data_IF_649781769375
#
_entry.id   IF_649781769375
#
_cell.length_a   1.000
_cell.length_b   1.000
_cell.length_c   1.000
_cell.angle_alpha   90.00
_cell.angle_beta   90.00
_cell.angle_gamma   90.00
#
_symmetry.space_group_name_H-M   'P 1'
#
loop_
_entity.id
_entity.type
_entity.pdbx_description
1 polymer ?
#
# COMPACT_ATOMS: atom_id res chain seq x y z
N UNK A 1 57.76 -39.33 -41.78
CA UNK A 1 56.40 -38.13 -41.68
C UNK A 1 55.39 -38.88 -41.09
N UNK A 2 54.66 -38.73 -40.16
CA UNK A 2 52.96 -38.52 -40.40
C UNK A 2 52.97 -38.50 -38.69
N UNK A 3 52.37 -37.21 -38.32
CA UNK A 3 51.70 -37.11 -37.06
C UNK A 3 50.15 -36.70 -37.03
N UNK A 4 50.03 -37.37 -36.36
CA UNK A 4 48.18 -37.22 -36.37
C UNK A 4 47.95 -36.07 -34.83
N UNK A 5 47.05 -35.16 -35.59
CA UNK A 5 46.47 -34.56 -34.60
C UNK A 5 45.15 -34.63 -33.92
N UNK A 6 45.00 -34.80 -33.09
CA UNK A 6 43.64 -34.72 -31.84
C UNK A 6 43.04 -33.24 -31.60
N UNK A 7 41.80 -32.98 -32.26
CA UNK A 7 41.27 -31.90 -32.37
C UNK A 7 39.68 -32.45 -31.20
N UNK A 8 40.27 -31.56 -30.01
CA UNK A 8 39.27 -31.51 -29.09
C UNK A 8 38.48 -30.31 -29.58
N UNK A 9 36.90 -30.16 -29.93
CA UNK A 9 36.10 -29.59 -29.80
C UNK A 9 35.71 -28.57 -28.09
N UNK A 10 36.08 -27.74 -28.07
CA UNK A 10 35.12 -27.07 -26.60
C UNK A 10 34.65 -26.57 -26.83
N UNK A 11 32.90 -27.03 -26.81
CA UNK A 11 32.25 -26.12 -26.87
C UNK A 11 31.91 -25.04 -25.54
N UNK A 12 32.17 -24.05 -25.88
CA UNK A 12 31.73 -22.56 -24.47
C UNK A 12 30.44 -22.98 -25.00
N UNK A 13 29.38 -23.01 -23.41
CA UNK A 13 27.90 -22.59 -23.89
C UNK A 13 28.24 -21.21 -22.66
N UNK A 14 28.10 -20.15 -23.66
CA UNK A 14 28.14 -19.07 -23.10
C UNK A 14 26.72 -19.00 -22.46
N UNK A 15 26.26 -18.93 -20.72
CA UNK A 15 25.02 -18.24 -20.27
C UNK A 15 24.93 -16.85 -20.33
N UNK A 16 23.75 -16.26 -21.35
CA UNK A 16 23.67 -15.13 -21.67
C UNK A 16 23.64 -14.40 -19.85
N UNK A 17 24.01 -13.36 -19.69
CA UNK A 17 23.50 -12.78 -18.44
C UNK A 17 22.06 -12.47 -18.39
N UNK A 18 21.43 -13.65 -16.73
CA UNK A 18 20.28 -12.86 -16.79
C UNK A 18 20.12 -11.57 -16.41
N UNK A 19 19.13 -10.93 -16.95
CA UNK A 19 18.75 -9.29 -16.94
C UNK A 19 18.33 -9.32 -15.86
N UNK A 20 18.71 -8.61 -14.68
CA UNK A 20 17.94 -8.39 -13.67
C UNK A 20 16.71 -7.41 -13.86
N UNK A 21 15.04 -8.35 -13.41
CA UNK A 21 13.98 -7.85 -14.14
C UNK A 21 13.91 -6.37 -12.92
N UNK A 22 13.91 -5.25 -13.53
CA UNK A 22 13.50 -4.17 -12.77
C UNK A 22 12.42 -3.81 -12.82
N UNK A 23 11.69 -4.14 -12.86
CA UNK A 23 9.37 -3.80 -13.25
C UNK A 23 9.48 -4.92 -12.22
N UNK A 24 7.92 -4.90 -12.12
CA UNK A 24 7.21 -6.08 -11.30
C UNK A 24 5.89 -5.30 -12.02
N UNK A 25 4.88 -6.22 -12.08
CA UNK A 25 3.20 -5.64 -12.26
C UNK A 25 2.86 -7.13 -11.45
N UNK A 26 1.72 -6.27 -10.92
CA UNK A 26 0.89 -7.32 -9.41
C UNK A 26 -0.89 -7.01 -9.42
N UNK A 27 -1.60 -7.97 -9.59
CA UNK A 27 -2.74 -8.25 -10.43
C UNK A 27 -3.68 -7.80 -8.73
N UNK A 28 -4.39 -7.00 -9.02
CA UNK A 28 -5.24 -5.55 -8.02
C UNK A 28 -6.17 -7.07 -7.41
N UNK A 29 -6.97 -7.59 -8.05
CA UNK A 29 -8.36 -8.82 -8.11
C UNK A 29 -7.36 -9.99 -7.82
N UNK A 30 -8.08 -10.44 -6.15
CA UNK A 30 -8.68 -10.05 -5.57
C UNK A 30 -7.53 -9.34 -4.57
N UNK A 31 -6.32 -9.41 -4.39
CA UNK A 31 -5.81 -8.55 -3.64
C UNK A 31 -4.12 -8.38 -4.52
N UNK A 32 -3.57 -7.30 -4.71
CA UNK A 32 -1.85 -7.37 -4.97
C UNK A 32 -1.21 -8.55 -3.84
N UNK A 33 -0.66 -9.47 -4.31
CA UNK A 33 -0.17 -10.73 -3.55
C UNK A 33 1.52 -10.50 -4.35
N UNK A 34 2.27 -10.57 -3.55
CA UNK A 34 3.95 -11.05 -4.05
C UNK A 34 4.71 -12.39 -2.83
N UNK A 35 4.86 -12.73 -3.86
CA UNK A 35 5.46 -14.08 -2.88
C UNK A 35 6.96 -13.65 -2.48
N UNK A 36 7.67 -14.38 -1.24
CA UNK A 36 8.92 -13.49 -1.23
C UNK A 36 9.37 -15.09 0.06
N UNK A 37 10.55 -14.87 0.46
CA UNK A 37 11.02 -15.27 1.52
C UNK A 37 11.38 -14.47 2.73
N UNK A 38 11.15 -14.78 3.94
CA UNK A 38 12.00 -13.67 5.18
C UNK A 38 12.87 -14.83 6.15
N UNK A 39 14.06 -14.77 5.76
CA UNK A 39 14.91 -15.69 6.94
C UNK A 39 15.02 -16.97 6.15
N UNK A 40 14.96 -17.51 4.55
CA UNK A 40 14.39 -18.19 3.59
C UNK A 40 14.01 -19.39 4.02
N UNK A 41 12.64 -18.90 4.88
CA UNK A 41 11.28 -19.34 4.89
C UNK A 41 9.99 -18.68 4.17
N UNK A 42 9.33 -19.57 3.09
CA UNK A 42 8.32 -18.52 2.46
C UNK A 42 7.44 -17.90 2.91
N UNK A 43 6.97 -16.74 2.42
CA UNK A 43 5.91 -15.80 2.85
C UNK A 43 5.02 -15.24 1.57
N UNK A 44 4.04 -14.85 2.11
CA UNK A 44 3.15 -14.54 0.83
C UNK A 44 2.50 -13.14 1.71
N UNK A 45 2.63 -12.02 0.89
CA UNK A 45 2.76 -10.72 1.29
C UNK A 45 1.74 -9.62 0.14
N UNK A 46 0.67 -9.18 1.29
CA UNK A 46 -0.48 -8.03 0.15
C UNK A 46 0.49 -7.20 -0.07
N UNK A 47 0.47 -6.75 -0.94
CA UNK A 47 0.94 -5.18 -0.99
C UNK A 47 -0.20 -4.10 -1.27
N UNK A 48 0.32 -3.23 -0.40
CA UNK A 48 -1.04 -2.51 0.07
C UNK A 48 -0.49 -0.66 -0.43
N UNK A 49 -0.90 -0.05 -0.99
CA UNK A 49 -0.61 1.40 -1.99
C UNK A 49 -0.58 2.60 -0.25
N UNK A 50 -1.32 1.95 0.45
CA UNK A 50 -1.74 3.41 2.02
C UNK A 50 -0.31 2.70 2.61
N UNK A 51 0.58 1.99 2.78
CA UNK A 51 1.46 1.52 3.61
C UNK A 51 2.83 2.19 2.91
N UNK A 52 3.72 2.91 3.88
CA UNK A 52 5.00 3.45 3.23
C UNK A 52 6.12 2.43 3.14
N UNK A 53 7.40 2.67 2.98
CA UNK A 53 8.43 1.62 3.00
C UNK A 53 8.45 0.22 4.19
N UNK A 54 7.65 -0.07 4.67
CA UNK A 54 7.69 -0.92 5.63
C UNK A 54 6.92 -2.26 5.05
N UNK A 55 7.74 -3.40 5.80
CA UNK A 55 7.02 -4.67 6.20
C UNK A 55 5.69 -5.11 7.95
N UNK A 56 4.58 -5.28 7.61
CA UNK A 56 3.48 -5.66 8.84
C UNK A 56 3.27 -6.93 8.89
N UNK A 57 4.05 -7.78 9.85
CA UNK A 57 3.33 -9.26 10.37
C UNK A 57 3.01 -9.17 11.65
N UNK A 58 1.80 -10.53 11.31
CA UNK A 58 1.41 -10.75 12.77
C UNK A 58 2.12 -11.53 13.62
N UNK A 59 2.22 -11.19 15.18
CA UNK A 59 3.39 -12.50 15.82
C UNK A 59 3.36 -13.37 16.11
N UNK A 60 2.16 -14.31 15.09
CA UNK A 60 2.48 -16.04 14.75
C UNK A 60 3.23 -15.94 13.47
N UNK A 61 2.82 -14.65 12.55
CA UNK A 61 3.81 -14.96 11.36
C UNK A 61 5.64 -14.45 11.53
N UNK A 62 5.60 -13.80 12.35
CA UNK A 62 6.73 -13.09 12.65
C UNK A 62 7.55 -14.26 13.43
N UNK A 63 6.95 -15.47 14.74
CA UNK A 63 7.61 -16.37 14.93
C UNK A 63 7.77 -17.53 14.09
N UNK A 64 6.72 -18.04 13.10
CA UNK A 64 7.48 -18.71 12.35
C UNK A 64 8.25 -18.60 11.01
N UNK A 65 8.37 -17.53 10.89
CA UNK A 65 9.42 -16.68 9.97
C UNK A 65 10.62 -16.31 10.46
N UNK A 66 10.75 -17.06 11.49
CA UNK A 66 12.19 -16.68 12.70
C UNK A 66 12.54 -14.91 12.97
N UNK A 67 11.76 -14.40 12.81
CA UNK A 67 12.29 -12.81 12.70
C UNK A 67 12.67 -12.48 14.41
N UNK A 68 13.46 -12.00 14.68
CA UNK A 68 14.47 -11.46 15.37
C UNK A 68 13.90 -9.96 15.99
N UNK A 69 13.15 -9.58 16.88
CA UNK A 69 12.27 -8.04 17.08
C UNK A 69 13.98 -7.68 17.89
N UNK A 70 14.03 -6.53 17.66
CA UNK A 70 14.75 -5.25 18.43
C UNK A 70 14.24 -5.41 19.71
N UNK A 71 15.08 -5.51 20.68
CA UNK A 71 15.11 -5.01 22.05
C UNK A 71 15.00 -3.66 22.36
N UNK A 72 13.81 -3.33 23.31
CA UNK A 72 13.41 -1.49 23.49
C UNK A 72 13.03 -0.80 22.09
N UNK A 73 12.79 -1.51 20.62
CA UNK A 73 12.14 -0.58 20.04
C UNK A 73 10.55 -0.96 19.70
N UNK A 74 9.98 0.26 19.72
CA UNK A 74 8.45 0.12 19.37
C UNK A 74 8.07 0.47 18.38
N UNK A 75 7.01 0.29 17.77
CA UNK A 75 6.22 1.22 16.63
C UNK A 75 4.51 1.39 16.90
N UNK A 76 4.33 2.51 16.51
CA UNK A 76 2.48 2.43 17.38
C UNK A 76 2.13 2.76 15.65
N UNK A 77 1.27 2.31 15.15
CA UNK A 77 0.09 2.74 14.11
C UNK A 77 -0.92 3.03 15.07
N UNK A 78 -0.89 5.14 14.71
CA UNK A 78 -2.60 5.39 15.31
C UNK A 78 -3.31 5.84 14.38
N UNK A 79 -4.53 5.88 14.67
CA UNK A 79 -5.70 6.74 13.69
C UNK A 79 -5.97 7.88 13.96
N UNK A 80 -5.93 9.16 13.76
CA UNK A 80 -6.60 10.01 14.20
C UNK A 80 -7.90 10.35 15.14
N UNK A 81 -7.86 10.15 16.52
CA UNK A 81 -8.84 9.94 17.65
C UNK A 81 -9.85 8.70 17.06
N UNK A 82 -8.79 7.49 17.17
CA UNK A 82 -9.69 5.89 17.56
C UNK A 82 -7.96 5.54 17.54
N UNK A 83 -8.38 5.19 18.53
CA UNK A 83 -7.23 4.15 18.46
C UNK A 83 -5.81 3.91 18.76
N UNK A 84 -4.87 2.98 19.04
CA UNK A 84 -3.75 3.13 18.42
C UNK A 84 -2.99 1.47 18.81
N UNK A 85 -2.58 0.73 17.64
CA UNK A 85 -2.02 -0.22 17.55
C UNK A 85 -0.47 -0.27 17.87
N UNK A 86 0.13 -0.67 19.16
CA UNK A 86 1.57 -1.01 19.13
C UNK A 86 1.97 -2.41 19.30
N UNK A 87 2.98 -2.19 17.93
CA UNK A 87 3.89 -2.75 17.81
C UNK A 87 5.22 -2.86 18.35
N UNK A 88 6.25 -4.46 17.66
CA UNK A 88 7.44 -4.40 17.68
C UNK A 88 8.14 -4.11 16.34
N UNK A 89 8.88 -3.47 16.48
CA UNK A 89 10.15 -3.75 15.25
C UNK A 89 11.11 -4.47 15.28
N UNK A 90 11.35 -5.11 14.09
CA UNK A 90 12.47 -6.25 13.53
C UNK A 90 13.16 -5.38 12.05
N UNK A 91 13.83 -6.46 11.71
CA UNK A 91 14.79 -6.13 10.35
C UNK A 91 15.12 -7.43 10.10
N UNK A 92 13.64 -7.65 9.35
CA UNK A 92 13.80 -9.44 8.74
C UNK A 92 14.96 -9.08 7.30
N UNK A 93 15.66 -10.65 6.72
CA UNK A 93 16.20 -10.70 5.44
C UNK A 93 15.12 -10.86 4.83
N UNK A 94 14.75 -10.23 3.61
CA UNK A 94 13.61 -10.27 2.67
C UNK A 94 14.28 -10.62 1.48
N UNK A 95 13.76 -11.65 0.54
CA UNK A 95 14.26 -11.69 -0.26
C UNK A 95 12.91 -12.10 -1.72
N UNK A 96 13.05 -11.58 -2.46
CA UNK A 96 12.41 -11.24 -3.80
C UNK A 96 12.70 -12.35 -4.86
N UNK A 97 12.88 -13.88 -5.32
CA UNK A 97 13.32 -14.14 -5.94
C UNK A 97 15.03 -14.66 -5.67
N UNK A 98 15.76 -13.49 -6.99
CA UNK A 98 17.04 -13.14 -7.02
C UNK A 98 17.65 -12.04 -5.96
N UNK A 99 16.55 -11.44 -6.39
CA UNK A 99 16.57 -10.01 -4.87
C UNK A 99 16.53 -9.94 -3.71
N UNK A 100 17.11 -9.14 -2.82
CA UNK A 100 17.02 -8.49 -1.34
C UNK A 100 16.58 -7.28 -1.13
N UNK A 101 15.61 -7.12 -0.13
CA UNK A 101 15.09 -6.09 0.59
C UNK A 101 15.67 -6.09 1.67
N UNK A 102 16.33 -4.62 2.74
CA UNK A 102 16.19 -4.73 4.22
C UNK A 102 15.20 -3.95 4.03
N UNK A 103 14.41 -4.12 4.75
CA UNK A 103 13.55 -3.34 5.93
C UNK A 103 13.08 -3.24 6.96
N UNK A 104 12.44 -2.27 7.28
CA UNK A 104 11.36 -2.48 8.60
C UNK A 104 10.62 -3.33 8.81
N UNK A 105 10.53 -4.15 9.79
CA UNK A 105 9.36 -4.74 10.10
C UNK A 105 8.42 -3.98 11.20
N UNK A 106 7.33 -3.78 11.17
CA UNK A 106 6.27 -3.68 11.99
C UNK A 106 5.80 -5.21 12.69
N UNK A 107 6.29 -5.76 13.86
CA UNK A 107 5.18 -6.89 14.61
C UNK A 107 4.32 -6.64 15.42
N UNK A 108 2.62 -7.02 14.74
CA UNK A 108 1.52 -6.29 15.84
C UNK A 108 1.13 -7.68 16.36
N UNK A 109 0.56 -7.82 17.82
CA UNK A 109 -0.29 -9.02 18.25
C UNK A 109 -1.52 -9.37 17.45
N UNK A 110 -1.83 -8.61 16.73
CA UNK A 110 -3.21 -9.20 15.74
C UNK A 110 -2.82 -9.48 13.72
N UNK A 111 -4.08 -9.83 13.30
CA UNK A 111 -3.84 -10.34 12.15
C UNK A 111 -3.59 -8.66 11.31
N UNK A 112 -2.35 -8.61 10.70
CA UNK A 112 -2.24 -7.39 9.78
C UNK A 112 -2.94 -7.43 8.26
N UNK A 113 -3.27 -9.09 8.18
CA UNK A 113 -3.86 -9.21 6.72
C UNK A 113 -4.88 -10.47 6.82
N UNK A 114 -5.95 -10.58 6.09
CA UNK A 114 -7.06 -11.91 5.67
C UNK A 114 -6.46 -12.50 4.72
N UNK A 115 -5.39 -12.14 4.23
CA UNK A 115 -5.58 -12.35 2.41
C UNK A 115 -4.02 -13.36 2.26
N UNK A 116 -3.28 -12.50 3.55
CA UNK A 116 -1.75 -13.11 3.25
C UNK A 116 -0.92 -12.87 4.58
N UNK A 117 0.36 -13.40 4.97
CA UNK A 117 0.73 -13.56 5.99
C UNK A 117 1.93 -12.29 6.82
N UNK A 118 1.22 -11.06 5.98
CA UNK A 118 1.56 -9.74 6.30
C UNK A 118 1.43 -8.79 5.58
N UNK A 119 1.52 -7.53 5.46
CA UNK A 119 1.30 -7.07 4.21
C UNK A 119 2.39 -5.79 4.30
N UNK A 120 3.19 -5.48 3.13
CA UNK A 120 3.88 -4.27 2.43
C UNK A 120 3.77 -3.40 1.82
N UNK A 121 4.37 -2.21 2.23
CA UNK A 121 4.13 -1.25 1.06
C UNK A 121 5.64 -1.23 0.00
N UNK A 122 4.62 -0.75 -1.50
CA UNK A 122 5.24 -1.09 -2.68
C UNK A 122 6.75 -0.29 -2.23
N UNK A 123 7.07 0.60 -1.96
CA UNK A 123 8.15 1.16 -1.41
C UNK A 123 9.61 0.41 -1.26
N UNK A 124 8.78 -0.95 -0.24
CA UNK A 124 9.53 -1.66 0.10
C UNK A 124 9.97 -2.93 -0.73
N UNK A 125 9.31 -2.92 -1.76
CA UNK A 125 10.00 -3.89 -3.15
C UNK A 125 10.96 -3.71 -3.66
N UNK A 126 12.12 -4.34 -4.45
CA UNK A 126 13.19 -4.23 -4.54
C UNK A 126 13.12 -3.74 -6.04
N UNK A 127 12.42 -3.29 -6.49
CA UNK A 127 11.95 -2.98 -8.04
C UNK A 127 12.05 -1.21 -9.03
N UNK A 128 12.54 -0.77 -9.75
CA UNK A 128 12.77 0.39 -9.58
C UNK A 128 10.95 0.99 -10.58
N UNK A 129 10.42 0.08 -10.96
CA UNK A 129 9.32 0.61 -11.75
C UNK A 129 7.90 -0.42 -11.24
N UNK A 130 7.34 -0.27 -10.09
CA UNK A 130 6.23 -1.30 -9.37
C UNK A 130 5.18 -0.69 -9.95
N UNK A 131 4.30 -1.69 -11.13
CA UNK A 131 2.50 -1.75 -10.95
C UNK A 131 1.66 -2.59 -10.57
N UNK A 132 0.66 -1.66 -10.32
CA UNK A 132 -0.44 -2.53 -9.83
C UNK A 132 -1.85 -2.09 -10.88
N UNK A 133 -2.24 -3.82 -11.53
CA UNK A 133 -2.99 -3.69 -13.00
C UNK A 133 -4.40 -3.56 -11.82
N UNK A 134 -5.32 -2.79 -12.22
CA UNK A 134 -6.53 -2.65 -11.46
C UNK A 134 -7.91 -3.15 -12.25
N UNK A 135 -7.68 -3.14 -13.49
CA UNK A 135 -8.17 -3.34 -14.50
C UNK A 135 -7.92 -3.54 -16.38
N UNK A 136 -8.80 -3.64 -17.23
CA UNK A 136 -8.42 -3.91 -18.52
C UNK A 136 -8.25 -2.33 -19.12
N UNK A 137 -6.88 -2.26 -20.02
CA UNK A 137 -6.92 -0.89 -20.52
C UNK A 137 -7.95 -0.71 -21.67
N UNK A 138 -8.57 0.58 -21.77
CA UNK A 138 -9.22 1.31 -21.81
C UNK A 138 -8.68 1.42 -23.51
N UNK A 139 -9.47 1.15 -24.63
CA UNK A 139 -8.66 1.65 -25.86
C UNK A 139 -7.99 2.62 -26.46
N UNK A 140 -9.08 4.39 -25.25
CA UNK A 140 -8.68 5.37 -25.69
C UNK A 140 -7.84 6.04 -24.02
N UNK A 141 -6.49 5.06 -23.55
CA UNK A 141 -5.89 5.38 -22.41
C UNK A 141 -4.99 6.83 -22.26
N UNK A 142 -5.58 7.21 -21.00
CA UNK A 142 -4.88 8.47 -20.93
C UNK A 142 -4.15 8.29 -19.69
N UNK A 143 -2.47 8.71 -19.44
CA UNK A 143 -1.61 9.24 -17.99
C UNK A 143 -1.99 10.30 -17.47
N UNK A 144 -2.68 10.34 -15.88
CA UNK A 144 -2.40 10.70 -14.78
C UNK A 144 -1.16 10.96 -14.72
N UNK A 145 -0.07 11.64 -14.28
CA UNK A 145 1.04 11.79 -14.58
C UNK A 145 1.21 12.77 -13.08
N UNK A 146 1.73 12.57 -11.97
CA UNK A 146 1.95 12.93 -10.20
C UNK A 146 3.01 12.32 -10.19
N UNK A 147 3.94 14.10 -9.58
CA UNK A 147 5.40 13.59 -8.94
C UNK A 147 5.21 13.77 -7.63
N UNK A 148 6.36 12.30 -7.30
CA UNK A 148 6.11 11.98 -6.12
C UNK A 148 7.34 12.88 -5.26
N UNK A 149 7.30 13.14 -3.76
CA UNK A 149 7.90 13.35 -3.30
C UNK A 149 8.95 12.70 -2.76
N UNK A 150 8.70 11.37 -2.39
CA UNK A 150 9.25 10.34 -1.79
C UNK A 150 8.65 9.02 -2.71
N UNK A 151 9.53 8.62 -3.92
CA UNK A 151 8.85 7.78 -4.74
C UNK A 151 8.51 5.82 -3.80
N UNK A 152 8.86 5.96 -2.35
CA UNK A 152 8.64 4.73 -1.21
C UNK A 152 7.43 5.27 -0.61
N UNK A 153 6.64 5.94 -0.73
CA UNK A 153 5.70 6.63 -0.41
C UNK A 153 4.15 6.80 -1.22
N UNK A 154 3.53 6.09 -1.52
CA UNK A 154 2.72 6.40 -2.59
C UNK A 154 1.42 7.13 -2.31
N UNK A 155 2.00 8.33 -2.25
CA UNK A 155 0.92 9.28 -1.40
C UNK A 155 1.04 10.83 -2.51
N UNK A 156 0.58 11.38 -2.94
CA UNK A 156 0.59 12.92 -3.62
C UNK A 156 0.29 14.17 -3.14
N UNK A 157 0.64 15.16 -3.27
CA UNK A 157 -0.15 16.24 -3.04
C UNK A 157 -1.53 16.64 -4.23
N UNK A 158 -2.76 16.62 -3.88
CA UNK A 158 -3.57 17.00 -5.06
C UNK A 158 -4.79 18.14 -4.57
N UNK A 159 -5.29 19.37 -5.46
CA UNK A 159 -6.34 19.53 -5.37
C UNK A 159 -7.85 18.66 -5.42
N UNK A 160 -8.48 18.65 -4.63
CA UNK A 160 -10.04 17.88 -4.77
C UNK A 160 -11.34 19.07 -3.71
N UNK A 161 -12.10 19.77 -4.69
CA UNK A 161 -13.08 20.74 -4.32
C UNK A 161 -12.36 21.75 -3.88
N UNK A 162 -11.15 22.18 -4.36
CA UNK A 162 -10.58 23.50 -4.04
C UNK A 162 -9.40 23.38 -2.62
N UNK A 163 -9.22 21.98 -2.34
CA UNK A 163 -8.75 22.08 -0.74
C UNK A 163 -7.40 21.16 -1.23
N UNK A 164 -6.66 21.34 -0.90
CA UNK A 164 -5.21 20.63 -1.03
C UNK A 164 -5.16 19.32 -0.23
N UNK A 165 -5.33 18.39 -0.52
CA UNK A 165 -5.50 16.65 0.37
C UNK A 165 -3.76 16.03 -0.02
N UNK A 166 -3.76 15.37 0.38
CA UNK A 166 -2.84 14.57 0.50
C UNK A 166 -3.81 12.97 0.21
N UNK A 167 -3.80 12.42 -1.20
CA UNK A 167 -3.95 11.55 -1.72
C UNK A 167 -3.30 10.43 -1.29
N UNK A 168 -4.19 8.92 -1.35
CA UNK A 168 -3.62 7.76 -1.21
C UNK A 168 -4.49 6.42 -2.01
N UNK A 169 -3.80 5.37 -2.47
CA UNK A 169 -4.63 4.82 -3.20
C UNK A 169 -4.94 3.31 -2.07
N UNK A 170 -6.08 2.73 -2.65
CA UNK A 170 -6.46 1.88 -1.67
C UNK A 170 -7.28 1.35 -3.35
N UNK A 171 -6.28 0.03 -3.84
CA UNK A 171 -6.78 -0.81 -4.72
C UNK A 171 -7.68 -1.77 -4.71
N UNK A 172 -7.38 -2.19 -3.12
CA UNK A 172 -8.00 -3.50 -2.35
C UNK A 172 -9.57 -3.48 -2.27
N UNK A 173 -9.83 -2.19 -1.54
CA UNK A 173 -10.91 -1.76 -0.79
C UNK A 173 -11.87 -1.16 -1.91
N UNK A 174 -13.53 -1.00 -2.36
CA UNK A 174 -14.05 -0.30 -2.92
C UNK A 174 -13.96 1.11 -2.51
N UNK A 175 -14.27 1.48 -1.26
CA UNK A 175 -14.49 3.09 -0.65
C UNK A 175 -13.61 3.92 -0.88
N UNK A 176 -13.91 4.83 -1.60
CA UNK A 176 -12.79 6.15 -1.30
C UNK A 176 -12.83 6.87 0.46
N UNK A 177 -12.23 6.95 0.96
CA UNK A 177 -12.09 7.09 2.41
C UNK A 177 -11.77 8.68 3.03
N UNK A 178 -12.39 9.92 3.21
CA UNK A 178 -11.82 10.91 4.09
C UNK A 178 -11.69 10.66 5.39
N UNK A 179 -10.48 11.29 5.45
CA UNK A 179 -9.95 11.90 7.14
C UNK A 179 -10.30 12.56 8.21
N UNK A 180 -10.44 12.85 8.85
CA UNK A 180 -11.48 13.42 9.89
C UNK A 180 -10.90 14.90 9.72
N UNK A 181 -9.85 15.58 8.96
CA UNK A 181 -9.50 16.82 8.85
C UNK A 181 -10.34 17.10 7.55
N UNK A 182 -9.84 16.16 6.59
CA UNK A 182 -11.08 16.15 5.25
C UNK A 182 -12.07 16.41 5.61
N UNK A 183 -12.64 15.80 6.26
CA UNK A 183 -14.56 15.39 6.86
C UNK A 183 -14.77 16.68 7.17
N UNK A 184 -13.61 17.57 8.28
CA UNK A 184 -14.29 18.86 9.28
C UNK A 184 -13.85 19.46 8.22
N UNK A 185 -13.15 19.75 6.71
CA UNK A 185 -13.06 21.07 5.74
C UNK A 185 -14.28 20.84 5.00
N UNK A 186 -14.56 19.69 4.66
CA UNK A 186 -15.89 19.31 3.51
C UNK A 186 -17.12 19.87 4.07
N UNK A 187 -17.48 19.14 5.33
CA UNK A 187 -18.84 19.21 6.01
C UNK A 187 -19.15 20.78 5.77
N UNK A 188 -18.16 21.39 6.76
CA UNK A 188 -18.52 23.16 6.77
C UNK A 188 -18.76 23.67 5.59
N UNK A 189 -18.71 23.17 4.26
CA UNK A 189 -18.84 23.76 3.30
C UNK A 189 -20.29 22.82 2.54
N UNK A 190 -20.49 21.72 3.20
CA UNK A 190 -21.83 21.63 2.90
C UNK A 190 -22.06 19.96 2.15
N UNK A 191 -20.87 19.95 0.95
CA UNK A 191 -20.47 19.43 -0.26
C UNK A 191 -20.17 17.42 0.33
N UNK A 192 -20.42 16.59 1.57
CA UNK A 192 -20.67 15.80 1.77
C UNK A 192 -21.41 15.09 2.66
N UNK A 193 -22.83 15.58 2.06
CA UNK A 193 -23.78 15.30 3.07
C UNK A 193 -24.22 13.54 3.41
N UNK A 194 -24.67 13.09 4.48
CA UNK A 194 -24.73 12.11 4.50
C UNK A 194 -25.62 10.97 4.74
N UNK A 195 -24.97 10.05 3.83
CA UNK A 195 -26.09 8.86 3.30
C UNK A 195 -26.40 7.63 3.54
N UNK A 196 -26.55 7.73 4.77
CA UNK A 196 -27.01 6.59 5.37
C UNK A 196 -26.95 6.37 7.05
N UNK A 197 -26.43 5.14 7.42
CA UNK A 197 -26.48 4.46 8.86
C UNK A 197 -25.08 4.23 8.75
N UNK A 198 -24.22 4.22 10.05
CA UNK A 198 -22.39 3.92 9.96
C UNK A 198 -22.42 2.85 9.46
N UNK A 199 -21.27 2.31 8.77
CA UNK A 199 -20.87 1.37 8.17
C UNK A 199 -19.61 1.14 8.66
N UNK A 200 -19.35 -0.62 8.98
CA UNK A 200 -17.95 -0.46 9.46
C UNK A 200 -17.35 -0.65 7.96
N UNK A 201 -15.62 0.09 8.18
CA UNK A 201 -14.98 -0.04 6.70
C UNK A 201 -13.40 -0.52 7.47
N UNK A 202 -12.78 -1.30 6.44
CA UNK A 202 -11.04 -1.16 6.48
C UNK A 202 -10.59 0.10 7.39
N UNK A 203 -9.75 0.24 7.41
CA UNK A 203 -8.39 1.55 7.48
C UNK A 203 -7.21 0.84 7.07
N UNK A 204 -6.61 0.12 7.81
CA UNK A 204 -4.83 0.18 7.48
C UNK A 204 -4.76 -1.22 8.27
N UNK A 205 -4.28 -3.00 8.05
CA UNK A 205 -3.58 -3.36 9.17
C UNK A 205 -4.45 -4.19 9.58
N UNK A 206 -5.53 -4.40 9.12
CA UNK A 206 -6.73 -5.20 9.47
C UNK A 206 -7.56 -4.53 10.78
N UNK A 207 -7.41 -3.24 10.46
CA UNK A 207 -7.91 -2.46 11.33
C UNK A 207 -9.31 -2.03 10.69
N UNK A 208 -10.33 -2.07 11.35
CA UNK A 208 -11.81 -1.21 10.82
C UNK A 208 -12.27 -0.15 11.79
N UNK A 209 -13.03 0.26 11.34
CA UNK A 209 -13.76 1.58 12.22
C UNK A 209 -15.12 1.68 11.47
N UNK A 210 -16.16 2.22 12.24
CA UNK A 210 -17.63 2.79 11.87
C UNK A 210 -16.93 4.29 10.72
N UNK A 211 -17.39 4.36 9.95
CA UNK A 211 -17.72 5.10 8.99
C UNK A 211 -19.11 6.00 8.47
N UNK A 212 -19.21 7.17 8.27
CA UNK A 212 -20.72 8.12 8.10
C UNK A 212 -20.14 7.72 5.84
N UNK A 213 -20.99 6.64 5.72
CA UNK A 213 -21.72 6.85 4.00
C UNK A 213 -21.95 8.45 3.94
N UNK A 214 -21.53 8.96 2.87
CA UNK A 214 -21.45 10.32 2.21
C UNK A 214 -21.46 10.53 1.09
N UNK A 215 -22.61 11.28 0.66
CA UNK A 215 -22.26 11.47 -1.42
C UNK A 215 -21.77 13.06 -1.38
N UNK A 216 -21.43 12.91 -2.80
CA UNK A 216 -20.23 13.78 -2.85
C UNK A 216 -19.97 14.34 -4.34
N UNK A 217 -20.22 15.61 -5.08
CA UNK A 217 -19.56 15.56 -6.26
C UNK A 217 -17.79 15.40 -6.34
N UNK A 218 -17.28 15.67 -5.17
CA UNK A 218 -15.85 15.76 -5.20
C UNK A 218 -15.17 14.98 -6.17
N UNK A 219 -13.84 15.44 -6.91
CA UNK A 219 -13.19 14.58 -7.76
C UNK A 219 -11.98 15.15 -7.60
N UNK A 220 -11.00 13.94 -7.77
CA UNK A 220 -9.43 14.49 -8.15
C UNK A 220 -8.67 13.68 -9.52
N UNK A 221 -8.56 15.15 -10.09
CA UNK A 221 -7.97 14.59 -11.32
C UNK A 221 -8.87 14.30 -12.02
N UNK A 222 -9.93 14.83 -12.86
CA UNK A 222 -11.37 14.28 -12.91
C UNK A 222 -11.95 13.04 -12.81
N UNK A 223 -11.54 12.50 -11.89
CA UNK A 223 -11.84 11.27 -10.97
C UNK A 223 -12.91 11.15 -9.93
N UNK A 224 -14.40 10.79 -10.16
CA UNK A 224 -14.76 11.09 -8.99
C UNK A 224 -14.86 10.02 -7.99
N UNK A 225 -14.95 10.45 -6.41
CA UNK A 225 -14.81 9.98 -5.66
C UNK A 225 -15.39 8.53 -5.24
N UNK A 226 -16.21 8.05 -5.83
CA UNK A 226 -17.62 6.97 -5.29
C UNK A 226 -17.10 6.07 -5.15
N UNK A 227 -17.99 4.87 -4.40
CA UNK A 227 -18.94 5.75 -3.51
C UNK A 227 -17.82 6.16 -1.67
N UNK A 228 -18.24 7.09 -1.49
CA UNK A 228 -17.45 7.40 -0.35
C UNK A 228 -17.75 7.63 0.79
N UNK A 229 -16.84 7.39 2.02
CA UNK A 229 -16.74 7.06 3.34
C UNK A 229 -16.36 8.65 4.01
N UNK A 230 -17.05 9.16 4.86
CA UNK A 230 -16.25 10.20 5.98
C UNK A 230 -15.84 9.52 7.32
N UNK A 231 -14.81 9.52 7.66
CA UNK A 231 -14.35 9.57 9.45
C UNK A 231 -14.67 10.12 10.52
N UNK A 232 -15.68 9.27 10.73
CA UNK A 232 -15.97 9.69 12.36
C UNK A 232 -15.06 9.44 13.48
N UNK A 233 -16.15 9.95 14.97
CA UNK A 233 -14.55 10.21 16.03
C UNK A 233 -14.88 8.44 16.33
N UNK A 234 -15.68 7.17 15.69
CA UNK A 234 -15.40 6.20 16.27
C UNK A 234 -14.56 5.57 16.10
N UNK A 235 -13.97 4.88 17.37
CA UNK A 235 -13.19 4.08 17.93
C UNK A 235 -12.20 3.00 16.84
N UNK A 236 -10.85 2.52 16.68
CA UNK A 236 -10.51 1.45 15.98
C UNK A 236 -11.47 -0.17 16.48
N UNK A 237 -11.74 -0.80 15.42
CA UNK A 237 -12.02 -2.08 15.75
C UNK A 237 -10.57 -3.19 15.75
N UNK A 238 -10.77 -3.59 16.50
CA UNK A 238 -9.87 -4.75 15.80
C UNK A 238 -8.10 -4.62 16.25
N UNK A 239 -7.81 -3.66 17.51
CA UNK A 239 -6.99 -3.11 17.99
C UNK A 239 -7.20 -3.69 19.15
N UNK A 240 -6.92 -4.90 19.45
CA UNK A 240 -7.39 -5.61 21.28
C UNK A 240 -5.89 -5.59 21.70
N UNK A 241 -5.80 -4.41 22.77
CA UNK A 241 -5.48 -4.27 24.05
C UNK A 241 -6.16 -3.96 25.25
N UNK A 242 -5.85 -4.96 26.24
CA UNK A 242 -7.07 -4.64 27.49
C UNK A 242 -5.95 -3.66 27.90
N UNK A 243 -4.72 -3.27 27.93
CA UNK A 243 -4.02 -2.16 28.23
C UNK A 243 -3.28 -1.46 27.56
N UNK A 244 -4.36 -0.91 26.26
CA UNK A 244 -3.66 0.41 25.31
C UNK A 244 -4.06 1.65 26.07
N UNK A 245 -2.67 1.88 26.46
CA UNK A 245 -2.71 3.29 27.19
C UNK A 245 -3.18 4.30 26.03
N UNK A 246 -4.00 4.68 26.11
CA UNK A 246 -4.59 6.23 25.16
C UNK A 246 -3.37 7.01 25.80
N UNK A 247 -2.17 6.85 25.23
CA UNK A 247 -1.50 7.75 24.89
C UNK A 247 -2.11 9.32 23.84
N UNK A 248 -2.64 10.34 24.71
CA UNK A 248 -2.55 11.44 23.83
C UNK A 248 -1.20 11.81 23.19
N UNK A 249 -0.13 11.17 22.88
CA UNK A 249 0.89 11.74 22.56
C UNK A 249 0.64 12.91 21.33
N UNK A 250 1.12 13.82 21.25
CA UNK A 250 0.82 14.91 20.82
C UNK A 250 0.40 14.72 18.93
N UNK A 251 -0.45 14.65 18.59
CA UNK A 251 -1.12 13.83 17.49
C UNK A 251 0.03 15.04 16.57
N UNK A 252 0.77 14.57 15.73
CA UNK A 252 1.19 15.05 14.40
C UNK A 252 0.27 15.38 13.84
N UNK A 253 -0.33 16.84 13.58
CA UNK A 253 -1.60 16.97 13.09
C UNK A 253 -1.17 15.98 11.50
N UNK A 254 -2.32 15.16 11.21
CA UNK A 254 -2.72 14.28 10.25
C UNK A 254 -3.08 15.04 9.26
N UNK A 255 -2.76 15.53 7.96
CA UNK A 255 -2.71 16.66 7.18
C UNK A 255 -4.37 15.84 6.43
N UNK A 256 -5.32 16.89 6.01
CA UNK A 256 -6.42 16.31 5.55
C UNK A 256 -6.01 15.40 4.19
N UNK A 257 -6.37 13.87 4.20
CA UNK A 257 -5.95 12.95 3.39
C UNK A 257 -7.64 12.39 2.93
N UNK A 258 -7.14 12.16 2.01
CA UNK A 258 -8.10 11.51 0.43
C UNK A 258 -7.45 9.94 0.30
N UNK A 259 -8.19 8.55 0.63
CA UNK A 259 -7.99 7.58 0.00
C UNK A 259 -8.59 7.35 -1.33
N UNK A 260 -8.16 6.99 -1.87
CA UNK A 260 -9.23 6.92 -3.46
C UNK A 260 -9.41 5.43 -3.47
N UNK A 261 -10.76 5.00 -3.56
CA UNK A 261 -10.44 3.45 -3.56
C UNK A 261 -10.69 2.62 -4.67
N UNK A 262 -10.94 1.28 -4.44
CA UNK A 262 -10.81 0.83 -6.00
C UNK A 262 -12.05 0.96 -7.17
N UNK A 263 -13.26 1.44 -6.71
CA UNK A 263 -14.09 1.60 -7.15
C UNK A 263 -14.53 3.04 -7.85
N UNK A 264 -13.40 3.88 -7.70
CA UNK A 264 -13.37 5.26 -8.10
C UNK A 264 -12.24 4.97 -9.21
N UNK A 265 -11.46 4.45 -9.15
CA UNK A 265 -10.94 4.22 -10.46
C UNK A 265 -10.63 3.15 -11.54
N UNK A 266 -11.67 1.93 -11.09
CA UNK A 266 -12.17 1.07 -12.11
C UNK A 266 -13.84 2.29 -12.69
N UNK A 267 -14.28 3.16 -11.77
CA UNK A 267 -15.53 3.74 -12.91
C UNK A 267 -14.44 4.75 -13.92
N UNK A 268 -13.44 5.10 -13.32
CA UNK A 268 -12.50 5.95 -14.20
C UNK A 268 -12.02 5.31 -15.55
N UNK A 269 -11.93 4.14 -15.71
CA UNK A 269 -11.26 3.35 -16.50
C UNK A 269 -10.30 3.00 -16.23
N UNK A 270 -9.57 3.14 -14.90
CA UNK A 270 -8.03 2.82 -15.10
C UNK A 270 -7.49 1.44 -14.52
N UNK A 271 -6.39 1.36 -15.62
CA UNK A 271 -5.65 0.10 -15.82
C UNK A 271 -4.75 -0.55 -15.01
N UNK A 272 -4.41 0.89 -14.09
CA UNK A 272 -3.73 1.04 -13.49
C UNK A 272 -2.82 1.58 -12.64
N UNK A 273 -2.42 1.69 -11.54
CA UNK A 273 -1.22 2.34 -10.89
C UNK A 273 -0.18 2.31 -10.85
N UNK A 274 0.99 3.16 -11.13
CA UNK A 274 2.67 2.83 -11.12
C UNK A 274 3.22 3.89 -10.50
N UNK A 275 4.38 3.45 -10.14
CA UNK A 275 5.26 4.34 -9.74
C UNK A 275 6.90 3.82 -10.13
N UNK A 276 7.42 5.02 -11.02
CA UNK A 276 8.79 4.52 -11.46
C UNK A 276 9.81 5.50 -10.54
N UNK A 277 10.56 4.81 -10.00
CA UNK A 277 11.21 5.48 -8.26
C UNK A 277 12.39 6.08 -8.93
N UNK A 278 13.34 6.20 -10.13
CA UNK A 278 14.04 6.51 -11.06
C UNK A 278 13.22 8.00 -11.67
N UNK A 279 12.26 7.83 -11.81
CA UNK A 279 11.53 9.39 -12.48
C UNK A 279 10.89 10.14 -11.07
N UNK A 280 10.52 9.59 -10.06
CA UNK A 280 9.47 9.82 -8.97
C UNK A 280 8.20 10.44 -9.50
N UNK A 281 7.92 9.35 -10.28
CA UNK A 281 6.30 9.66 -10.73
C UNK A 281 6.00 8.83 -10.03
N UNK A 282 4.53 8.67 -9.85
CA UNK A 282 3.56 7.79 -9.56
C UNK A 282 2.44 8.51 -11.50
N UNK A 283 1.98 7.09 -11.86
CA UNK A 283 1.40 6.97 -12.86
C UNK A 283 0.37 6.44 -12.94
N UNK A 284 -1.31 7.04 -13.01
CA UNK A 284 -2.54 6.43 -13.08
C UNK A 284 -2.55 6.53 -14.73
N UNK A 285 -3.48 5.30 -15.19
CA UNK A 285 -3.52 4.85 -16.62
C UNK A 285 -4.77 4.41 -16.51
N UNK A 286 -5.78 5.46 -17.15
CA UNK A 286 -7.08 5.77 -17.01
C UNK A 286 -7.74 6.26 -18.53
N UNK A 287 -9.45 5.90 -18.49
CA UNK A 287 -10.13 6.14 -19.79
C UNK A 287 -9.60 7.52 -19.71
N UNK A 288 -9.81 8.15 -21.24
CA UNK A 288 -9.69 9.67 -21.53
C UNK A 288 -10.66 10.22 -21.14
#
# INVERSE_FOLDING_TARGET
MHWGLFSFLFVLWFAGPVAAQTSITLEASPVAIVDATINGRPVRLEVDPRMPDMLALSTPAAERLGVRRLPFAQVQVGIEGGGSMRGRIARPNIRFGERSARNMAGIFPVPVSTRADGVIGPGSLPYDIVTIAIGAEAAAARDIVLPLENPDAWFVQADVGGRSLRVLFDVANDASILNRPAVRAFDRDGVIPSAGELSERPVILGLSTLMQPVTTSLTVHGIELGPTFARTVSPLLGALEEDAIIAEGAASETPPTLTLGGQALLSAGCSSVSVNRRTRQLTLRCAS
#
